data_IF_424970470219
#
_entry.id   IF_424970470219
#
_cell.length_a   1.000
_cell.length_b   1.000
_cell.length_c   1.000
_cell.angle_alpha   90.00
_cell.angle_beta   90.00
_cell.angle_gamma   90.00
#
_symmetry.space_group_name_H-M   'P 1'
#
loop_
_entity.id
_entity.type
_entity.pdbx_description
1 polymer ?
#
# COMPACT_ATOMS: atom_id res chain seq x y z
N UNK A 1 -64.54 25.10 42.66
CA UNK A 1 -63.30 24.91 43.98
C UNK A 1 -63.12 23.00 44.10
N UNK A 2 -62.69 22.81 44.76
CA UNK A 2 -62.54 21.39 45.27
C UNK A 2 -63.19 20.37 45.69
N UNK A 3 -64.58 21.32 46.27
CA UNK A 3 -65.63 20.35 46.52
C UNK A 3 -66.47 19.78 45.07
N UNK A 4 -66.11 20.36 43.91
CA UNK A 4 -66.72 20.02 42.57
C UNK A 4 -66.00 18.55 42.57
N UNK A 5 -65.01 17.83 42.42
CA UNK A 5 -64.62 16.80 42.77
C UNK A 5 -65.50 15.79 43.03
N UNK A 6 -66.16 16.09 44.68
CA UNK A 6 -67.01 15.68 45.39
C UNK A 6 -68.47 14.82 44.23
N UNK A 7 -68.85 16.48 43.81
CA UNK A 7 -70.32 16.32 42.79
C UNK A 7 -70.11 15.65 42.09
N UNK A 8 -68.66 15.34 41.21
CA UNK A 8 -68.08 14.72 39.88
C UNK A 8 -68.28 13.22 40.32
N UNK A 9 -67.77 12.95 41.35
CA UNK A 9 -67.71 11.16 41.87
C UNK A 9 -68.99 11.02 42.47
N UNK A 10 -69.75 11.72 43.06
CA UNK A 10 -71.41 11.22 43.61
C UNK A 10 -72.01 10.75 41.90
N UNK A 11 -71.80 11.82 41.15
CA UNK A 11 -72.59 11.32 39.91
C UNK A 11 -71.99 10.34 38.98
N UNK A 12 -70.66 9.77 38.95
CA UNK A 12 -70.57 8.73 38.46
C UNK A 12 -70.65 7.64 39.28
N UNK A 13 -70.47 7.53 40.91
CA UNK A 13 -71.03 6.31 41.13
C UNK A 13 -72.58 6.20 41.12
N UNK A 14 -73.08 7.43 41.15
CA UNK A 14 -74.84 7.01 41.07
C UNK A 14 -75.58 6.28 39.31
N UNK A 15 -74.11 7.03 38.49
CA UNK A 15 -74.44 6.40 37.33
C UNK A 15 -73.94 5.04 36.68
N UNK A 16 -72.96 4.56 37.52
CA UNK A 16 -72.08 3.17 37.36
C UNK A 16 -72.96 2.79 38.79
N UNK A 17 -74.08 2.63 39.34
CA UNK A 17 -74.26 2.05 40.42
C UNK A 17 -74.73 0.61 40.31
N UNK A 18 -75.29 0.46 39.50
CA UNK A 18 -76.15 -0.95 38.91
C UNK A 18 -74.63 -1.86 38.32
N UNK A 19 -73.82 -1.58 38.07
CA UNK A 19 -72.37 -2.20 37.32
C UNK A 19 -71.76 -2.47 38.52
N UNK A 20 -71.50 -1.53 39.19
CA UNK A 20 -70.77 -1.54 40.87
C UNK A 20 -71.40 -2.29 41.72
N UNK A 21 -72.89 -2.57 41.72
CA UNK A 21 -73.50 -3.40 42.48
C UNK A 21 -73.48 -5.17 42.02
N UNK A 22 -73.06 -5.27 40.39
CA UNK A 22 -73.13 -6.67 40.42
C UNK A 22 -71.71 -6.95 40.34
N UNK A 23 -70.37 -6.53 40.91
CA UNK A 23 -68.93 -6.64 40.27
C UNK A 23 -68.61 -6.88 41.46
N UNK A 24 -68.16 -7.98 41.77
CA UNK A 24 -66.43 -8.69 43.02
C UNK A 24 -65.56 -7.80 42.93
N UNK A 25 -64.81 -7.37 44.09
CA UNK A 25 -63.81 -6.66 44.16
C UNK A 25 -62.60 -6.12 42.81
N UNK A 26 -62.10 -6.90 42.45
CA UNK A 26 -61.39 -7.29 41.38
C UNK A 26 -62.12 -6.45 40.18
N UNK A 27 -63.10 -6.88 39.89
CA UNK A 27 -64.56 -6.66 38.57
C UNK A 27 -64.65 -4.84 38.85
N UNK A 28 -64.78 -4.35 40.03
CA UNK A 28 -65.05 -3.12 40.36
C UNK A 28 -63.83 -2.17 40.23
N UNK A 29 -62.84 -2.49 40.60
CA UNK A 29 -61.15 -1.94 40.51
C UNK A 29 -61.11 -2.15 39.00
N UNK A 30 -61.53 -2.72 38.01
CA UNK A 30 -61.27 -3.24 36.94
C UNK A 30 -61.85 -1.83 36.11
N UNK A 31 -63.25 -1.98 36.38
CA UNK A 31 -64.18 -1.08 35.99
C UNK A 31 -63.80 -0.16 35.99
N UNK A 32 -63.22 0.49 37.40
CA UNK A 32 -62.91 1.99 37.53
C UNK A 32 -61.74 2.20 36.62
N UNK A 33 -60.77 1.55 36.31
CA UNK A 33 -59.87 2.05 35.62
C UNK A 33 -59.77 1.91 33.97
N UNK A 34 -60.57 1.03 33.22
CA UNK A 34 -60.78 0.73 31.79
C UNK A 34 -62.41 1.01 31.87
N UNK A 35 -63.60 0.26 32.21
CA UNK A 35 -64.89 0.92 31.28
C UNK A 35 -65.25 2.56 31.87
N UNK A 36 -65.10 2.74 32.98
CA UNK A 36 -65.64 4.13 33.36
C UNK A 36 -65.12 5.18 32.32
N UNK A 37 -63.84 5.33 32.53
CA UNK A 37 -62.98 6.33 31.59
C UNK A 37 -63.68 6.38 30.23
N UNK A 38 -63.86 5.35 30.01
CA UNK A 38 -64.47 4.85 28.20
C UNK A 38 -65.62 5.23 27.90
N UNK A 39 -66.43 5.23 28.91
CA UNK A 39 -68.30 5.43 28.99
C UNK A 39 -68.11 7.44 28.57
N UNK A 40 -67.35 7.99 29.07
CA UNK A 40 -67.32 9.47 29.02
C UNK A 40 -66.38 10.22 27.96
N UNK A 41 -65.98 9.57 26.98
CA UNK A 41 -64.82 9.81 25.93
C UNK A 41 -65.24 10.96 24.81
N UNK A 42 -67.14 10.76 24.98
CA UNK A 42 -68.32 11.06 23.81
C UNK A 42 -68.51 12.55 24.60
N UNK A 43 -68.59 13.34 24.23
CA UNK A 43 -68.83 14.99 24.88
C UNK A 43 -70.49 15.10 25.12
N UNK A 44 -71.20 14.38 24.29
CA UNK A 44 -72.80 14.23 25.03
C UNK A 44 -72.69 13.56 26.59
N UNK A 45 -72.15 12.61 26.51
CA UNK A 45 -72.22 11.96 27.76
C UNK A 45 -71.69 12.43 29.14
N UNK A 46 -70.42 13.09 28.58
CA UNK A 46 -68.96 14.01 29.76
C UNK A 46 -70.50 15.14 29.93
N UNK A 47 -70.82 16.07 29.14
CA UNK A 47 -72.09 17.12 29.46
C UNK A 47 -73.34 16.06 30.53
N UNK A 48 -73.88 15.38 30.16
CA UNK A 48 -74.55 14.81 31.16
C UNK A 48 -74.39 14.41 32.17
N UNK A 49 -72.99 14.07 32.33
CA UNK A 49 -72.51 13.69 33.74
C UNK A 49 -72.41 14.69 34.53
N UNK A 50 -71.82 16.28 33.94
CA UNK A 50 -71.82 17.34 34.68
C UNK A 50 -73.15 18.45 34.96
N UNK A 51 -73.97 17.67 34.47
CA UNK A 51 -75.70 18.30 34.46
C UNK A 51 -76.14 18.17 35.72
N UNK A 52 -75.53 16.51 35.48
CA UNK A 52 -75.76 15.63 36.57
C UNK A 52 -75.57 15.81 38.05
N UNK A 53 -73.77 16.07 38.10
CA UNK A 53 -73.07 16.80 38.87
C UNK A 53 -73.74 18.13 39.40
N UNK A 54 -74.07 18.56 38.90
CA UNK A 54 -74.79 20.39 39.31
C UNK A 54 -75.82 19.43 39.60
N UNK A 55 -76.42 18.97 39.36
CA UNK A 55 -78.04 18.26 40.70
C UNK A 55 -77.72 18.20 41.60
N UNK A 56 -76.65 17.16 42.38
CA UNK A 56 -75.98 16.64 43.20
C UNK A 56 -76.17 17.56 44.13
N UNK A 57 -76.62 18.07 45.71
CA UNK A 57 -76.40 18.78 46.44
C UNK A 57 -75.52 18.09 47.18
N UNK A 58 -74.23 18.42 47.98
CA UNK A 58 -73.48 17.75 48.44
C UNK A 58 -73.01 19.24 49.47
N UNK A 59 -74.01 19.76 50.67
CA UNK A 59 -74.19 20.57 51.49
C UNK A 59 -72.44 20.17 52.26
N UNK A 60 -71.79 21.36 52.66
CA UNK A 60 -70.33 21.79 53.15
C UNK A 60 -70.71 21.82 54.47
N UNK A 61 -71.52 21.68 55.43
CA UNK A 61 -71.75 21.53 56.35
C UNK A 61 -71.88 19.52 56.86
N UNK A 62 -71.89 18.98 55.70
CA UNK A 62 -71.77 17.29 56.37
C UNK A 62 -70.39 17.08 55.87
N UNK A 63 -69.96 17.61 54.34
CA UNK A 63 -68.41 17.57 54.21
C UNK A 63 -67.86 17.91 56.09
N UNK A 64 -67.80 18.80 56.03
CA UNK A 64 -66.85 19.26 57.84
C UNK A 64 -67.41 18.40 58.65
N UNK A 65 -68.20 17.66 58.96
CA UNK A 65 -68.80 17.33 59.57
C UNK A 65 -67.99 15.67 59.06
N UNK A 66 -67.94 15.14 58.25
CA UNK A 66 -67.27 13.81 57.75
C UNK A 66 -65.69 14.22 58.25
N UNK A 67 -64.72 14.85 57.55
CA UNK A 67 -63.71 15.58 58.33
C UNK A 67 -63.65 15.68 59.76
N UNK A 68 -63.97 15.94 60.29
CA UNK A 68 -64.09 15.86 61.96
C UNK A 68 -64.23 14.39 62.05
N UNK A 69 -65.14 13.83 62.23
CA UNK A 69 -65.41 12.31 62.70
C UNK A 69 -64.40 11.19 62.22
N UNK A 70 -63.98 11.70 60.60
CA UNK A 70 -62.28 11.28 59.88
C UNK A 70 -61.18 11.25 60.78
N UNK A 71 -61.04 12.87 61.35
CA UNK A 71 -60.23 13.43 62.18
C UNK A 71 -60.23 12.57 63.47
N UNK A 72 -61.01 12.44 64.61
CA UNK A 72 -61.31 11.72 65.66
C UNK A 72 -61.21 10.23 65.37
N UNK A 73 -61.70 9.52 64.57
CA UNK A 73 -61.30 8.21 64.05
C UNK A 73 -59.81 7.74 64.01
N UNK A 74 -59.07 8.74 63.33
CA UNK A 74 -57.89 8.96 63.25
C UNK A 74 -56.78 8.66 64.44
N UNK A 75 -57.04 9.66 65.14
CA UNK A 75 -56.65 10.72 66.76
C UNK A 75 -56.88 9.15 67.38
N UNK A 76 -57.88 8.33 66.92
CA UNK A 76 -58.25 7.11 68.38
C UNK A 76 -57.47 6.16 68.07
N UNK A 77 -56.98 5.86 67.13
CA UNK A 77 -56.38 4.95 66.10
C UNK A 77 -55.01 4.79 66.43
N UNK A 78 -54.74 5.86 66.56
CA UNK A 78 -52.93 6.42 66.52
C UNK A 78 -53.15 6.20 68.34
N UNK A 79 -54.12 6.85 69.42
CA UNK A 79 -53.79 6.43 71.14
C UNK A 79 -54.41 5.08 70.90
N UNK A 80 -54.68 3.92 70.09
CA UNK A 80 -54.76 2.61 70.59
C UNK A 80 -53.91 1.80 70.10
N UNK A 81 -52.94 2.24 69.50
CA UNK A 81 -51.67 1.41 69.18
C UNK A 81 -50.70 1.75 70.37
N UNK A 82 -50.41 0.69 70.38
CA UNK A 82 -49.38 0.36 72.02
C UNK A 82 -48.11 1.15 71.62
N UNK A 83 -47.44 2.16 72.29
CA UNK A 83 -46.47 2.95 71.76
C UNK A 83 -44.78 2.52 71.82
N UNK A 84 -44.64 1.18 72.21
CA UNK A 84 -43.49 0.26 72.34
C UNK A 84 -43.90 -0.66 70.98
N UNK A 85 -45.26 -0.84 70.93
CA UNK A 85 -45.08 -1.87 69.33
C UNK A 85 -44.56 -1.06 68.41
N UNK A 86 -45.54 0.49 68.00
CA UNK A 86 -45.03 1.28 67.17
C UNK A 86 -43.09 1.37 66.92
N UNK A 87 -42.76 1.76 67.86
CA UNK A 87 -41.03 1.86 68.06
C UNK A 87 -40.33 0.80 67.53
N UNK A 88 -41.13 -0.44 68.22
CA UNK A 88 -40.45 -2.01 67.51
C UNK A 88 -40.15 -1.83 66.21
N UNK A 89 -41.62 -1.82 65.31
CA UNK A 89 -41.67 -1.65 63.89
C UNK A 89 -40.85 -1.02 63.63
N UNK A 90 -40.78 0.53 63.22
CA UNK A 90 -39.66 1.39 63.04
C UNK A 90 -38.16 1.17 63.71
N UNK A 91 -37.84 0.67 64.40
CA UNK A 91 -36.65 0.23 65.08
C UNK A 91 -36.23 -0.98 63.62
N UNK A 92 -36.73 -2.43 63.50
CA UNK A 92 -36.98 -3.40 62.50
C UNK A 92 -36.63 -2.89 61.50
N UNK A 93 -37.66 -1.73 60.90
CA UNK A 93 -37.57 -0.94 59.42
C UNK A 93 -36.24 -0.50 59.28
N UNK A 94 -35.93 0.44 60.47
CA UNK A 94 -34.20 1.27 60.66
C UNK A 94 -33.44 0.37 59.91
N UNK A 95 -33.45 -1.01 60.94
CA UNK A 95 -31.99 -1.90 61.13
C UNK A 95 -32.14 -2.65 59.69
N UNK A 96 -33.35 -2.92 58.83
CA UNK A 96 -33.57 -3.54 57.86
C UNK A 96 -33.11 -2.11 56.88
N UNK A 97 -33.32 -1.06 57.11
CA UNK A 97 -32.95 -0.54 55.58
C UNK A 97 -31.44 0.04 56.09
N UNK A 98 -29.90 -0.03 57.08
CA UNK A 98 -29.58 -0.13 57.75
C UNK A 98 -28.36 -1.15 57.26
N UNK A 99 -28.70 -2.53 57.48
CA UNK A 99 -28.14 -3.16 56.81
C UNK A 99 -28.51 -3.63 55.01
N UNK A 100 -29.50 -3.10 54.13
CA UNK A 100 -29.16 -3.06 53.10
C UNK A 100 -28.14 -1.57 52.27
N UNK A 101 -28.37 -0.66 53.57
CA UNK A 101 -27.66 0.50 52.86
C UNK A 101 -26.20 -0.30 53.03
N UNK A 102 -25.12 -0.50 54.20
CA UNK A 102 -24.49 -1.27 54.37
C UNK A 102 -24.08 -2.27 52.83
N UNK A 103 -24.96 -3.34 52.72
CA UNK A 103 -24.18 -4.21 51.74
C UNK A 103 -24.53 -3.71 50.10
N UNK A 104 -25.49 -2.35 49.91
CA UNK A 104 -25.09 -1.20 48.64
C UNK A 104 -23.60 -0.93 48.83
N UNK A 105 -23.20 -0.23 49.50
CA UNK A 105 -21.86 0.21 50.31
C UNK A 105 -20.97 -0.64 50.05
N UNK A 106 -21.07 -1.85 50.38
CA UNK A 106 -19.73 -2.96 50.38
C UNK A 106 -19.78 -3.40 48.36
N UNK A 107 -20.83 -3.59 48.26
CA UNK A 107 -21.12 -3.49 46.70
C UNK A 107 -20.06 -2.49 45.76
N UNK A 108 -20.83 -1.40 46.02
CA UNK A 108 -20.35 -0.05 45.32
C UNK A 108 -18.57 0.10 45.91
N UNK A 109 -17.84 -0.41 47.12
CA UNK A 109 -16.70 -0.20 46.91
C UNK A 109 -16.56 -1.33 46.48
N UNK A 110 -16.41 -2.51 46.54
CA UNK A 110 -15.92 -3.57 45.32
C UNK A 110 -15.82 -3.50 43.86
N UNK A 111 -16.90 -2.91 43.62
CA UNK A 111 -16.96 -2.53 41.82
C UNK A 111 -15.74 -1.32 42.01
N UNK A 112 -16.12 -0.86 42.65
CA UNK A 112 -14.98 0.67 42.57
C UNK A 112 -13.25 0.12 42.35
N UNK A 113 -12.86 -0.78 43.56
CA UNK A 113 -11.67 -1.15 43.90
C UNK A 113 -11.64 -2.13 42.39
N UNK A 114 -12.45 -3.03 42.03
CA UNK A 114 -12.12 -3.82 40.76
C UNK A 114 -12.05 -3.08 39.88
N UNK A 115 -13.03 -1.65 39.58
CA UNK A 115 -12.72 -0.90 38.04
C UNK A 115 -11.44 -0.69 38.47
N UNK A 116 -11.05 0.03 39.58
CA UNK A 116 -9.94 1.18 39.89
C UNK A 116 -8.35 -0.03 39.25
N UNK A 117 -8.77 -1.10 39.83
CA UNK A 117 -7.42 -2.51 39.37
C UNK A 117 -7.50 -2.51 37.91
N UNK A 118 -8.48 -2.66 37.31
CA UNK A 118 -8.80 -3.29 35.84
C UNK A 118 -7.90 -1.90 34.45
N UNK A 119 -8.57 -0.34 35.15
CA UNK A 119 -7.97 0.55 34.58
C UNK A 119 -6.65 0.72 34.79
N UNK A 120 -6.14 0.81 36.36
CA UNK A 120 -4.59 0.49 36.08
C UNK A 120 -4.10 -0.41 35.32
N UNK A 121 -4.59 -1.80 34.98
CA UNK A 121 -3.74 -2.59 34.51
C UNK A 121 -3.65 -2.25 32.80
N UNK A 122 -5.01 -1.75 32.36
CA UNK A 122 -5.56 -1.19 31.03
C UNK A 122 -4.54 0.07 30.54
N UNK A 123 -4.12 0.89 31.86
CA UNK A 123 -3.03 2.48 31.54
C UNK A 123 -1.89 1.64 31.01
N UNK A 124 -1.22 0.40 32.58
CA UNK A 124 0.17 0.24 32.34
C UNK A 124 0.04 -0.60 30.81
N UNK A 125 -0.76 -1.14 30.69
CA UNK A 125 -0.37 -1.59 29.12
C UNK A 125 0.06 -0.89 28.09
N UNK A 126 -1.28 -0.02 28.13
CA UNK A 126 -1.09 1.37 27.22
C UNK A 126 0.46 2.07 27.04
N UNK A 127 0.76 2.18 28.54
CA UNK A 127 2.16 2.73 28.96
C UNK A 127 3.16 1.90 28.19
N UNK A 128 3.04 0.45 28.34
CA UNK A 128 4.22 -0.30 27.28
C UNK A 128 4.27 -0.25 26.17
N UNK A 129 2.99 -0.17 25.82
CA UNK A 129 2.42 -0.74 24.39
C UNK A 129 3.51 1.53 23.82
N UNK A 130 2.87 1.78 24.35
CA UNK A 130 3.60 3.39 23.44
C UNK A 130 5.07 3.57 23.89
N UNK A 131 5.70 2.56 24.54
CA UNK A 131 7.42 2.76 25.19
C UNK A 131 7.87 1.82 23.79
N UNK A 132 7.22 0.78 23.67
CA UNK A 132 7.47 -0.23 22.34
C UNK A 132 7.37 0.58 20.95
N UNK A 133 6.38 1.40 20.78
CA UNK A 133 6.07 1.88 19.46
C UNK A 133 7.08 3.46 19.27
N UNK A 134 7.30 3.62 20.30
CA UNK A 134 8.71 4.80 20.32
C UNK A 134 9.74 4.24 20.14
N UNK A 135 10.68 2.86 20.37
CA UNK A 135 11.85 2.32 20.46
C UNK A 135 11.40 1.77 18.92
N UNK A 136 10.32 1.42 18.18
CA UNK A 136 10.31 0.89 17.02
C UNK A 136 10.35 1.87 15.92
N UNK A 137 9.93 3.17 16.45
CA UNK A 137 9.84 4.43 15.79
C UNK A 137 11.53 5.11 15.93
N UNK A 138 11.90 5.17 16.30
CA UNK A 138 12.97 5.40 16.60
C UNK A 138 14.35 4.35 15.62
N UNK A 139 13.98 3.45 15.94
CA UNK A 139 14.70 2.74 14.79
C UNK A 139 14.42 2.71 13.78
N UNK A 140 13.23 3.19 13.24
CA UNK A 140 12.88 3.41 11.83
C UNK A 140 13.05 4.65 11.44
N UNK A 141 13.75 5.46 12.29
CA UNK A 141 13.86 7.14 12.04
C UNK A 141 15.59 6.57 11.33
N UNK A 142 16.13 5.79 12.19
CA UNK A 142 17.63 5.51 12.22
C UNK A 142 17.89 5.05 10.97
N UNK A 143 17.18 3.67 10.58
CA UNK A 143 17.26 3.39 9.70
C UNK A 143 17.14 3.60 8.06
N UNK A 144 16.09 4.60 8.58
CA UNK A 144 16.08 5.84 7.14
C UNK A 144 16.84 7.11 6.52
N UNK A 145 17.45 7.73 7.98
CA UNK A 145 18.73 8.35 7.77
C UNK A 145 19.64 7.42 7.21
N UNK A 146 19.98 6.27 7.82
CA UNK A 146 21.43 5.17 6.78
C UNK A 146 21.02 5.08 5.69
N UNK A 147 19.69 4.43 5.17
CA UNK A 147 19.12 4.57 3.87
C UNK A 147 19.35 5.98 3.07
N UNK A 148 19.42 7.30 3.65
CA UNK A 148 19.13 8.44 3.13
C UNK A 148 20.96 8.55 2.89
N UNK A 149 21.36 8.71 3.69
CA UNK A 149 22.90 8.69 3.43
C UNK A 149 23.62 7.92 2.50
N UNK A 150 23.30 6.56 2.63
CA UNK A 150 23.97 5.57 1.37
C UNK A 150 23.26 5.49 0.11
N UNK A 151 21.87 6.10 -0.17
CA UNK A 151 21.49 6.33 -1.41
C UNK A 151 22.31 7.90 -1.62
N UNK A 152 22.44 8.80 -0.76
CA UNK A 152 23.19 10.05 -1.75
C UNK A 152 24.24 9.66 -1.89
N UNK A 153 25.30 9.03 -1.40
CA UNK A 153 26.58 8.23 -1.60
C UNK A 153 26.91 7.86 -3.06
N UNK A 154 25.28 6.57 -3.31
CA UNK A 154 25.50 5.98 -4.58
C UNK A 154 24.72 6.98 -5.66
N UNK A 155 24.14 8.27 -5.73
CA UNK A 155 24.54 9.19 -6.44
C UNK A 155 25.13 9.65 -6.61
N UNK A 156 25.62 10.26 -5.68
CA UNK A 156 27.23 11.16 -6.14
C UNK A 156 28.24 9.72 -6.63
N UNK A 157 28.21 8.83 -6.59
CA UNK A 157 29.32 7.57 -7.35
C UNK A 157 28.81 7.75 -8.50
N UNK A 158 27.14 6.99 -8.90
CA UNK A 158 26.93 7.50 -10.14
C UNK A 158 27.31 8.75 -11.36
N UNK A 159 27.29 9.88 -10.54
CA UNK A 159 27.47 11.06 -10.90
C UNK A 159 29.11 11.23 -11.12
N UNK A 160 29.49 10.93 -10.98
CA UNK A 160 31.31 10.46 -10.73
C UNK A 160 31.41 9.66 -12.00
N UNK A 161 31.09 8.45 -12.08
CA UNK A 161 31.06 7.46 -13.14
C UNK A 161 30.40 7.93 -14.43
N UNK A 162 29.29 8.83 -14.11
CA UNK A 162 28.92 9.56 -15.30
C UNK A 162 29.45 10.86 -16.37
N UNK A 163 29.81 11.23 -15.32
CA UNK A 163 31.22 12.59 -15.76
C UNK A 163 32.62 11.29 -16.25
N UNK A 164 32.76 10.58 -15.75
CA UNK A 164 34.39 10.05 -16.55
C UNK A 164 33.76 9.50 -17.47
N UNK A 165 32.59 8.70 -17.93
CA UNK A 165 32.52 8.32 -18.72
C UNK A 165 32.12 9.19 -20.09
N UNK A 166 31.43 10.26 -20.11
CA UNK A 166 31.34 11.91 -20.80
C UNK A 166 32.59 12.29 -21.13
N UNK A 167 33.77 12.25 -20.58
CA UNK A 167 35.08 12.37 -20.86
C UNK A 167 35.86 11.01 -21.66
N UNK A 168 35.79 9.96 -21.48
CA UNK A 168 36.20 9.24 -22.04
C UNK A 168 35.35 8.84 -23.87
N UNK A 169 34.33 9.44 -23.84
CA UNK A 169 33.34 9.32 -25.08
C UNK A 169 33.79 10.44 -25.95
N UNK A 170 34.07 11.94 -25.39
CA UNK A 170 34.79 13.18 -25.52
C UNK A 170 36.02 12.86 -26.53
N UNK A 171 37.04 12.21 -25.44
CA UNK A 171 38.24 11.70 -25.80
C UNK A 171 38.12 10.89 -26.76
N UNK A 172 37.44 9.46 -27.15
CA UNK A 172 36.75 9.09 -28.41
C UNK A 172 36.74 9.59 -29.59
N UNK A 173 35.98 10.56 -29.11
CA UNK A 173 35.10 11.07 -30.53
C UNK A 173 36.44 12.21 -31.15
N UNK A 174 36.71 12.86 -30.19
CA UNK A 174 37.87 13.45 -30.70
C UNK A 174 39.13 12.77 -31.28
N UNK A 175 39.39 11.38 -31.04
CA UNK A 175 40.74 10.60 -31.46
C UNK A 175 40.16 10.46 -33.18
N UNK A 176 38.48 9.92 -33.24
CA UNK A 176 38.07 9.73 -34.07
C UNK A 176 38.14 10.54 -35.42
N UNK A 177 37.57 12.09 -35.17
CA UNK A 177 37.70 12.85 -35.82
C UNK A 177 38.85 13.30 -36.80
N UNK A 178 40.20 13.58 -35.31
CA UNK A 178 41.53 13.08 -35.97
C UNK A 178 41.74 12.07 -36.58
N UNK A 179 41.84 10.92 -36.47
CA UNK A 179 41.94 9.85 -37.48
C UNK A 179 40.70 9.89 -38.90
N UNK A 180 40.24 10.27 -38.61
CA UNK A 180 39.29 10.59 -39.90
C UNK A 180 39.80 11.63 -40.78
N UNK A 181 40.59 12.11 -40.72
CA UNK A 181 40.91 13.88 -41.12
C UNK A 181 42.12 13.46 -41.70
N UNK A 182 43.46 12.60 -40.49
CA UNK A 182 44.60 12.38 -41.27
C UNK A 182 43.95 10.65 -42.33
N UNK A 183 43.01 10.64 -42.28
CA UNK A 183 42.76 9.25 -43.73
C UNK A 183 42.31 10.53 -44.54
N UNK A 184 41.64 11.09 -44.83
CA UNK A 184 41.19 12.38 -45.88
C UNK A 184 42.52 12.73 -46.40
N UNK A 185 43.53 13.43 -45.47
CA UNK A 185 44.56 13.99 -45.85
C UNK A 185 45.26 12.87 -46.82
N UNK A 186 45.52 11.72 -46.19
CA UNK A 186 46.55 10.83 -46.57
C UNK A 186 45.73 10.16 -48.26
N UNK A 187 43.79 10.21 -48.56
CA UNK A 187 43.58 10.05 -49.79
C UNK A 187 44.03 10.66 -50.44
N UNK A 188 43.71 12.21 -49.81
CA UNK A 188 43.97 13.44 -50.69
C UNK A 188 45.39 13.54 -51.62
N UNK A 189 46.38 13.22 -50.58
CA UNK A 189 47.95 12.86 -50.83
C UNK A 189 48.18 11.84 -52.43
N UNK A 190 47.41 10.57 -51.88
CA UNK A 190 47.47 9.56 -53.01
C UNK A 190 46.77 9.81 -54.35
N UNK A 191 45.39 10.22 -54.18
CA UNK A 191 45.01 10.80 -55.67
C UNK A 191 46.13 11.51 -55.85
N UNK A 192 46.33 12.80 -55.17
CA UNK A 192 47.86 14.19 -56.29
C UNK A 192 48.72 12.93 -56.96
N UNK A 193 48.96 12.73 -55.86
CA UNK A 193 50.07 11.56 -56.55
C UNK A 193 49.98 10.58 -57.95
N UNK A 194 49.08 9.67 -57.96
CA UNK A 194 48.21 9.04 -58.95
C UNK A 194 47.81 9.73 -60.08
N UNK A 195 47.41 11.50 -59.69
CA UNK A 195 47.40 12.24 -61.02
C UNK A 195 48.49 12.41 -61.20
N UNK A 196 49.36 12.94 -60.73
CA UNK A 196 51.03 13.39 -61.32
C UNK A 196 51.41 12.03 -61.98
N UNK A 197 51.60 11.05 -61.35
CA UNK A 197 51.97 9.84 -61.89
C UNK A 197 51.42 9.60 -63.27
N UNK A 198 50.60 9.51 -63.68
CA UNK A 198 49.41 10.01 -65.12
C UNK A 198 49.86 10.76 -65.72
N UNK A 199 49.66 11.96 -65.22
CA UNK A 199 50.61 12.72 -66.09
C UNK A 199 52.05 12.66 -66.68
N UNK A 200 52.50 12.08 -65.56
CA UNK A 200 54.59 11.99 -66.12
C UNK A 200 54.51 10.65 -67.21
N UNK A 201 53.51 9.88 -67.05
CA UNK A 201 53.84 8.78 -68.42
C UNK A 201 53.22 9.15 -69.38
N UNK A 202 51.58 9.92 -69.23
CA UNK A 202 51.86 10.32 -70.66
C UNK A 202 52.32 11.44 -71.53
N UNK A 203 53.30 12.13 -70.46
CA UNK A 203 54.13 13.04 -71.24
C UNK A 203 55.49 12.25 -71.33
N UNK A 204 55.80 11.55 -70.50
CA UNK A 204 56.85 10.12 -71.16
C UNK A 204 56.46 9.37 -72.62
N UNK A 205 55.38 8.99 -72.62
CA UNK A 205 54.72 8.25 -73.62
C UNK A 205 54.63 9.19 -74.81
N UNK A 206 54.14 10.34 -74.45
CA UNK A 206 54.12 12.04 -75.97
C UNK A 206 55.81 11.82 -76.40
N UNK A 207 56.65 11.93 -75.49
CA UNK A 207 57.75 12.32 -75.45
C UNK A 207 58.43 10.63 -76.37
N UNK A 208 58.30 9.80 -75.79
CA UNK A 208 58.30 8.35 -76.48
C UNK A 208 57.98 7.90 -78.09
N UNK A 209 57.00 8.61 -78.15
CA UNK A 209 56.01 8.60 -79.58
C UNK A 209 56.83 9.73 -80.88
N UNK A 210 57.18 10.90 -79.85
CA UNK A 210 58.02 11.61 -80.95
C UNK A 210 59.24 11.40 -81.20
N UNK A 211 59.77 10.34 -79.95
CA UNK A 211 61.35 9.90 -80.64
C UNK A 211 61.47 8.66 -81.53
N UNK A 212 60.22 8.06 -81.34
CA UNK A 212 59.65 6.72 -82.15
C UNK A 212 59.72 7.31 -83.46
N UNK A 213 59.35 8.38 -83.66
CA UNK A 213 58.42 9.13 -84.89
C UNK A 213 59.68 9.19 -85.48
N UNK A 214 60.26 10.36 -85.24
CA UNK A 214 62.32 11.01 -85.61
C UNK A 214 63.06 10.05 -85.70
N UNK A 215 62.96 8.70 -85.47
CA UNK A 215 64.07 7.08 -85.37
C UNK A 215 62.96 6.58 -86.45
N UNK A 216 62.13 6.47 -86.84
CA UNK A 216 61.24 6.00 -87.94
C UNK A 216 61.20 6.90 -88.98
N UNK A 217 61.61 8.09 -88.70
CA UNK A 217 61.46 8.61 -90.41
C UNK A 217 63.43 8.68 -90.95
N UNK A 218 64.17 7.81 -89.71
CA UNK A 218 65.60 8.20 -90.21
C UNK A 218 65.62 6.63 -90.94
N UNK A 219 66.44 6.84 -92.63
CA UNK A 219 66.59 5.26 -92.61
C UNK A 219 67.82 4.23 -92.78
N UNK A 220 68.25 4.72 -91.66
CA UNK A 220 69.34 3.68 -90.96
C UNK A 220 69.06 3.04 -89.79
N UNK A 221 67.91 4.04 -89.23
CA UNK A 221 67.32 2.87 -87.52
C UNK A 221 65.78 2.63 -87.54
N UNK A 222 65.27 2.87 -88.68
CA UNK A 222 63.95 1.79 -89.04
C UNK A 222 64.55 0.44 -89.20
N UNK A 223 65.56 0.29 -89.40
CA UNK A 223 66.09 -1.57 -89.95
C UNK A 223 66.48 -2.14 -88.75
N UNK A 224 66.99 -1.05 -87.81
CA UNK A 224 67.27 -2.00 -86.40
C UNK A 224 66.31 -2.13 -85.36
N UNK A 225 64.97 -1.18 -85.43
CA UNK A 225 64.42 -1.26 -84.12
C UNK A 225 62.83 -1.46 -84.84
N UNK A 226 62.07 -2.09 -83.69
CA UNK A 226 60.48 -2.80 -84.29
C UNK A 226 59.83 -1.07 -84.52
N UNK A 227 58.63 -1.11 -84.78
CA UNK A 227 57.61 -0.18 -84.29
C UNK A 227 57.21 0.43 -82.88
N UNK A 228 57.49 -1.09 -82.19
CA UNK A 228 56.96 -0.71 -80.85
C UNK A 228 58.81 -0.21 -80.27
N UNK A 229 59.44 -0.22 -80.76
CA UNK A 229 60.85 0.68 -79.90
C UNK A 229 61.88 -0.57 -79.66
N UNK A 230 61.69 -1.70 -80.32
CA UNK A 230 62.56 -2.74 -79.29
C UNK A 230 63.82 -3.12 -80.07
N UNK A 231 64.76 -3.53 -80.01
CA UNK A 231 66.18 -3.51 -80.75
C UNK A 231 66.10 -4.78 -81.23
N UNK A 232 66.32 -5.48 -82.24
CA UNK A 232 66.04 -7.18 -82.60
C UNK A 232 67.28 -7.45 -82.44
N UNK A 233 67.68 -8.01 -81.24
CA UNK A 233 69.13 -9.19 -80.88
C UNK A 233 68.69 -10.10 -80.15
N UNK A 234 69.14 -11.21 -80.24
CA UNK A 234 69.18 -12.31 -79.78
C UNK A 234 70.38 -12.58 -78.34
N UNK A 235 69.38 -13.12 -77.49
CA UNK A 235 69.67 -13.59 -76.08
C UNK A 235 71.23 -13.59 -75.58
N UNK A 236 71.28 -12.88 -74.50
CA UNK A 236 72.34 -13.70 -73.33
C UNK A 236 72.50 -13.33 -72.30
N UNK A 237 72.17 -14.17 -70.99
CA UNK A 237 72.86 -14.30 -70.19
C UNK A 237 73.28 -13.22 -69.07
N UNK A 238 72.49 -12.47 -68.08
CA UNK A 238 73.36 -12.29 -66.72
C UNK A 238 72.77 -13.02 -65.31
N UNK A 239 73.42 -13.69 -65.00
CA UNK A 239 73.57 -14.32 -63.33
C UNK A 239 74.11 -12.87 -62.76
N UNK A 240 73.49 -12.22 -62.11
CA UNK A 240 74.43 -11.23 -61.44
C UNK A 240 73.72 -11.93 -59.78
N UNK A 241 74.68 -11.77 -58.97
CA UNK A 241 75.00 -11.90 -57.20
C UNK A 241 74.23 -11.02 -56.38
N UNK A 242 73.58 -11.80 -55.09
CA UNK A 242 73.03 -10.75 -54.16
C UNK A 242 73.09 -11.82 -53.14
N UNK A 243 73.58 -12.31 -52.77
CA UNK A 243 73.81 -12.74 -51.50
C UNK A 243 73.23 -11.80 -50.53
N UNK A 244 72.64 -11.43 -50.21
CA UNK A 244 71.67 -10.28 -48.52
C UNK A 244 70.36 -10.30 -48.20
N UNK A 245 69.39 -11.73 -48.92
CA UNK A 245 68.34 -12.01 -48.71
C UNK A 245 67.89 -12.99 -47.38
N UNK A 246 69.19 -13.58 -47.02
CA UNK A 246 68.64 -14.54 -45.62
C UNK A 246 68.23 -13.88 -44.27
N UNK A 247 68.71 -13.20 -43.95
CA UNK A 247 68.35 -12.34 -42.61
C UNK A 247 67.65 -11.26 -42.36
N UNK A 248 66.91 -10.73 -43.83
CA UNK A 248 65.80 -9.87 -43.80
C UNK A 248 64.70 -10.76 -44.21
N UNK A 249 65.07 -12.01 -44.83
CA UNK A 249 63.72 -13.32 -44.71
C UNK A 249 63.51 -13.85 -43.79
N UNK A 250 64.21 -14.20 -42.69
CA UNK A 250 64.34 -14.79 -41.50
C UNK A 250 64.02 -13.73 -40.18
N UNK A 251 64.37 -12.44 -40.72
CA UNK A 251 63.40 -11.51 -39.42
C UNK A 251 62.29 -11.25 -39.97
N UNK A 252 61.64 -11.12 -41.56
CA UNK A 252 60.09 -11.13 -41.74
C UNK A 252 59.68 -12.64 -41.25
N UNK A 253 60.36 -13.81 -41.42
CA UNK A 253 59.64 -14.75 -40.54
C UNK A 253 59.72 -15.09 -39.32
N UNK A 254 60.36 -14.28 -38.40
CA UNK A 254 60.01 -14.22 -37.30
C UNK A 254 58.97 -13.23 -36.66
N UNK A 255 59.25 -12.35 -37.25
CA UNK A 255 57.77 -11.29 -36.97
C UNK A 255 56.54 -11.90 -37.44
N UNK A 256 56.86 -12.61 -38.46
CA UNK A 256 55.50 -13.18 -38.97
C UNK A 256 54.90 -14.50 -37.67
N UNK A 257 56.17 -15.07 -37.33
CA UNK A 257 55.73 -15.98 -36.06
C UNK A 257 55.01 -14.83 -34.70
N UNK A 258 55.69 -13.82 -34.53
CA UNK A 258 55.63 -12.78 -33.46
C UNK A 258 54.02 -12.77 -33.83
N UNK A 259 53.34 -12.01 -34.65
CA UNK A 259 52.12 -11.57 -35.10
C UNK A 259 51.22 -12.46 -35.18
N UNK A 260 51.81 -14.17 -35.33
CA UNK A 260 51.03 -15.30 -35.33
C UNK A 260 50.75 -15.44 -33.76
N UNK A 261 51.72 -15.51 -32.67
CA UNK A 261 51.64 -15.72 -31.52
C UNK A 261 50.83 -14.82 -30.60
N UNK A 262 51.16 -13.12 -30.73
CA UNK A 262 50.52 -12.48 -30.88
C UNK A 262 48.42 -12.77 -31.07
N UNK A 263 48.40 -13.22 -31.93
CA UNK A 263 47.19 -13.08 -32.88
C UNK A 263 46.38 -14.30 -31.88
N UNK A 264 47.21 -15.49 -31.86
CA UNK A 264 46.83 -16.43 -30.63
C UNK A 264 46.56 -16.20 -29.53
N UNK A 265 47.21 -15.28 -28.73
CA UNK A 265 46.89 -14.67 -27.52
C UNK A 265 46.22 -14.01 -27.29
N UNK A 266 45.44 -12.87 -28.45
CA UNK A 266 44.47 -11.97 -28.63
C UNK A 266 43.04 -12.57 -28.81
N UNK A 267 42.96 -13.50 -29.22
CA UNK A 267 42.05 -14.88 -29.74
C UNK A 267 41.73 -15.44 -28.44
N UNK A 268 42.48 -15.87 -27.05
CA UNK A 268 42.28 -16.72 -26.48
C UNK A 268 41.87 -15.79 -25.25
N UNK A 269 42.37 -14.31 -24.98
CA UNK A 269 41.87 -13.08 -24.32
C UNK A 269 40.36 -13.00 -24.68
N UNK A 270 39.74 -13.04 -26.14
CA UNK A 270 38.55 -12.49 -26.64
C UNK A 270 37.58 -14.36 -26.19
N UNK A 271 38.07 -14.89 -26.27
CA UNK A 271 37.01 -16.53 -25.55
C UNK A 271 36.79 -16.16 -24.22
N UNK A 272 38.00 -15.90 -23.00
CA UNK A 272 38.16 -15.54 -21.62
C UNK A 272 37.02 -14.81 -21.70
N UNK A 273 37.05 -13.76 -22.50
CA UNK A 273 36.25 -12.44 -22.06
C UNK A 273 34.86 -12.80 -22.32
N UNK A 274 34.88 -13.51 -23.37
CA UNK A 274 33.50 -13.99 -24.16
C UNK A 274 32.65 -14.95 -23.21
N UNK A 275 33.47 -16.23 -22.43
CA UNK A 275 33.40 -16.89 -21.74
C UNK A 275 32.47 -16.61 -20.23
N UNK A 276 33.07 -15.17 -19.74
CA UNK A 276 33.04 -14.37 -18.52
C UNK A 276 31.86 -13.37 -18.91
N UNK A 277 31.22 -13.05 -19.84
CA UNK A 277 30.45 -12.49 -20.16
C UNK A 277 29.13 -13.10 -20.44
N UNK A 278 29.33 -14.70 -20.62
CA UNK A 278 28.27 -15.49 -20.67
C UNK A 278 27.67 -16.21 -19.29
N UNK A 279 29.13 -16.20 -18.59
CA UNK A 279 28.35 -16.24 -17.41
C UNK A 279 27.81 -15.64 -16.25
N UNK A 280 28.16 -14.04 -16.53
CA UNK A 280 28.12 -13.35 -15.77
C UNK A 280 26.23 -12.77 -16.45
N UNK A 281 25.83 -13.24 -17.65
CA UNK A 281 24.65 -13.47 -18.31
C UNK A 281 23.62 -14.76 -17.94
N UNK A 282 24.56 -15.61 -17.28
CA UNK A 282 23.36 -16.51 -16.31
C UNK A 282 23.39 -16.31 -15.12
N UNK A 283 24.40 -15.50 -14.59
CA UNK A 283 23.88 -14.99 -13.10
C UNK A 283 22.75 -13.77 -12.92
N UNK A 284 23.14 -13.14 -14.36
CA UNK A 284 21.88 -11.73 -14.11
C UNK A 284 20.70 -12.37 -14.52
N UNK A 285 20.86 -13.69 -15.13
CA UNK A 285 19.41 -14.32 -15.42
C UNK A 285 18.88 -15.15 -14.04
N UNK A 286 19.40 -15.95 -13.64
CA UNK A 286 19.38 -16.29 -11.94
C UNK A 286 18.77 -15.24 -10.95
N UNK A 287 19.94 -14.45 -10.84
CA UNK A 287 19.16 -13.39 -10.09
C UNK A 287 18.01 -11.80 -10.53
N UNK A 288 17.29 -12.34 -11.34
CA UNK A 288 15.97 -11.49 -12.22
C UNK A 288 14.88 -12.74 -12.04
N UNK A 289 15.37 -13.90 -11.99
CA UNK A 289 14.70 -15.07 -11.73
C UNK A 289 14.18 -15.02 -10.10
N UNK A 290 15.03 -14.70 -9.10
CA UNK A 290 14.88 -14.64 -7.77
C UNK A 290 13.88 -13.54 -7.58
N UNK A 291 14.30 -12.30 -8.32
CA UNK A 291 13.23 -11.20 -7.63
C UNK A 291 12.38 -11.30 -8.53
N UNK A 292 11.76 -11.84 -9.85
CA UNK A 292 10.51 -12.62 -9.80
C UNK A 292 9.78 -13.33 -9.13
N UNK A 293 10.04 -14.11 -8.68
CA UNK A 293 9.99 -15.25 -7.78
C UNK A 293 9.40 -14.57 -6.25
N UNK A 294 10.55 -13.65 -5.77
CA UNK A 294 10.21 -13.31 -4.63
C UNK A 294 9.38 -11.85 -4.97
N UNK A 295 9.27 -11.09 -5.99
CA UNK A 295 8.29 -10.47 -6.39
C UNK A 295 6.36 -11.08 -6.35
N UNK A 296 6.37 -12.23 -7.06
CA UNK A 296 5.82 -12.62 -7.32
C UNK A 296 4.86 -13.55 -6.05
N UNK A 297 5.60 -14.31 -4.85
CA UNK A 297 6.03 -14.69 -3.46
C UNK A 297 4.88 -13.00 -2.37
N UNK A 298 5.42 -12.15 -2.42
CA UNK A 298 5.47 -10.76 -1.83
C UNK A 298 3.98 -10.39 -2.66
N UNK A 299 3.64 -10.17 -3.57
CA UNK A 299 2.39 -10.07 -3.95
C UNK A 299 1.37 -10.74 -3.62
N UNK A 300 1.63 -11.94 -3.89
CA UNK A 300 0.60 -13.17 -3.42
C UNK A 300 0.33 -13.27 -2.27
N UNK A 301 1.30 -13.26 -1.19
CA UNK A 301 1.41 -12.98 0.31
C UNK A 301 0.55 -11.86 0.63
N UNK A 302 0.78 -10.83 0.18
CA UNK A 302 0.39 -9.16 0.82
C UNK A 302 -0.97 -9.26 0.15
N UNK A 303 -1.65 -9.22 -0.95
CA UNK A 303 -2.69 -9.73 -1.11
C UNK A 303 -3.65 -10.38 -0.45
N UNK A 304 -3.57 -11.95 -0.12
CA UNK A 304 -4.43 -12.78 0.23
C UNK A 304 -3.95 -12.68 1.85
N UNK A 305 -3.23 -11.69 2.20
CA UNK A 305 -3.12 -11.34 3.86
C UNK A 305 -4.20 -10.04 3.81
N UNK A 306 -4.31 -8.85 3.13
CA UNK A 306 -5.22 -7.98 3.21
C UNK A 306 -6.70 -8.79 2.41
N UNK A 307 -6.76 -9.54 1.84
CA UNK A 307 -8.39 -9.82 1.72
C UNK A 307 -9.07 -10.78 2.73
N UNK A 308 -8.31 -11.38 3.80
CA UNK A 308 -8.48 -12.06 5.18
C UNK A 308 -8.91 -11.28 5.56
N UNK A 309 -8.10 -9.50 6.06
CA UNK A 309 -8.40 -8.36 7.14
C UNK A 309 -9.35 -7.52 6.38
N UNK A 310 -10.19 -7.76 5.15
CA UNK A 310 -11.42 -7.08 5.20
C UNK A 310 -12.48 -7.97 4.18
N UNK A 311 -12.19 -8.57 4.68
CA UNK A 311 -13.45 -10.20 4.36
C UNK A 311 -14.48 -10.18 5.23
N UNK A 312 -15.52 -9.19 4.90
CA UNK A 312 -16.91 -9.39 5.84
C UNK A 312 -17.26 -11.17 5.62
N UNK A 313 -17.60 -11.30 6.76
CA UNK A 313 -18.14 -13.03 6.45
C UNK A 313 -19.81 -13.01 5.32
N UNK A 314 -20.02 -13.91 4.19
CA UNK A 314 -21.58 -13.71 3.99
C UNK A 314 -21.92 -14.63 5.18
N UNK A 315 -23.26 -14.12 5.65
CA UNK A 315 -24.01 -15.12 6.50
C UNK A 315 -24.65 -16.07 6.06
N UNK A 316 -24.25 -17.16 6.71
CA UNK A 316 -25.19 -18.63 6.13
C UNK A 316 -26.36 -18.94 6.58
N UNK A 317 -27.16 -18.69 6.03
CA UNK A 317 -28.63 -18.74 5.83
C UNK A 317 -28.93 -20.56 7.20
N UNK A 318 -30.05 -20.35 7.58
CA UNK A 318 -30.40 -21.40 8.82
C UNK A 318 -30.44 -22.62 8.01
N UNK A 319 -29.49 -23.74 8.73
CA UNK A 319 -30.11 -25.04 8.41
C UNK A 319 -31.44 -25.69 8.83
N UNK A 320 -31.81 -26.39 7.76
CA UNK A 320 -32.85 -27.27 7.88
C UNK A 320 -32.68 -28.47 8.36
N UNK A 321 -33.19 -28.74 9.54
CA UNK A 321 -33.31 -30.13 10.39
C UNK A 321 -33.91 -31.05 9.29
N UNK A 322 -33.16 -31.99 9.18
CA UNK A 322 -33.93 -33.47 8.52
C UNK A 322 -33.63 -34.93 9.24
N UNK A 323 -34.36 -35.86 9.09
CA UNK A 323 -34.56 -36.54 10.29
C UNK A 323 -33.37 -37.68 10.06
N UNK A 324 -33.62 -38.47 10.99
CA UNK A 324 -31.85 -39.82 10.83
C UNK A 324 -32.74 -40.69 10.11
N UNK A 325 -31.79 -41.26 9.11
CA UNK A 325 -31.74 -42.32 8.47
C UNK A 325 -31.36 -43.56 9.35
N UNK A 326 -32.07 -44.56 9.52
CA UNK A 326 -31.62 -45.86 9.85
C UNK A 326 -30.25 -46.26 8.45
N UNK A 327 -29.18 -46.74 9.53
CA UNK A 327 -28.90 -48.90 8.71
C UNK A 327 -27.62 -48.90 8.90
N UNK A 328 -27.67 -50.17 9.95
CA UNK A 328 -26.86 -51.06 9.56
C UNK A 328 -25.28 -51.31 9.70
#
# INVERSE_FOLDING_TARGET
>A
GLNIIFHVALALLKTSKEDLLQADFEGALKFFRVQLPKRYRAEENARRLMEQACNIKVPTKKLKKYEKEYQTMRESQLQQEDPMDRYKRENRRLQEASMRLEQENDDLAHELVTSKIALRNDLDQAEDKADVLNKELLLTKQRLVETEEEKRKQEEETAQLKEVFRKQLEKAEYEIKKTTAIIAEYKQICSQLSTRLEKQQAASKEELEVVKGKMMACKHCSDIFSKEGALKVAAISREDQGIESDDEKDSLKKQLREMELELAQTKLQLVEAKCKIQELEHQRGALMNEIQAAKNSWFSKTLNSIKTATGTQPLQPPQATQPPKEST
#
